data_IF_690086307557
#
_entry.id   IF_690086307557
#
_cell.length_a   1.000
_cell.length_b   1.000
_cell.length_c   1.000
_cell.angle_alpha   90.00
_cell.angle_beta   90.00
_cell.angle_gamma   90.00
#
_symmetry.space_group_name_H-M   'P 1'
#
loop_
_entity.id
_entity.type
_entity.pdbx_description
1 polymer ?
#
# COMPACT_ATOMS: atom_id res chain seq x y z
N UNK A 1 -50.26 -10.56 30.75
CA UNK A 1 -49.21 -10.35 29.31
C UNK A 1 -48.70 -9.31 29.37
N UNK A 2 -47.48 -9.09 29.59
CA UNK A 2 -46.16 -8.26 29.82
C UNK A 2 -46.08 -7.79 28.37
N UNK A 3 -45.93 -6.52 28.34
CA UNK A 3 -44.87 -5.95 27.28
C UNK A 3 -44.04 -4.87 27.68
N UNK A 4 -43.04 -4.60 28.32
CA UNK A 4 -41.97 -3.45 28.59
C UNK A 4 -41.57 -2.96 27.45
N UNK A 5 -41.55 -1.77 26.92
CA UNK A 5 -40.27 -0.95 26.10
C UNK A 5 -38.85 -1.42 26.74
N UNK A 6 -38.34 -2.28 25.50
CA UNK A 6 -36.92 -2.47 25.68
C UNK A 6 -35.96 -0.88 25.20
N UNK A 7 -35.70 0.08 26.46
CA UNK A 7 -35.28 0.96 26.40
C UNK A 7 -33.18 0.23 26.05
N UNK A 8 -33.19 0.75 25.06
CA UNK A 8 -31.75 0.79 24.49
C UNK A 8 -30.53 1.48 25.06
N UNK A 9 -29.54 1.12 25.44
CA UNK A 9 -29.00 1.57 26.69
C UNK A 9 -27.65 2.60 25.96
N UNK A 10 -28.01 3.88 26.51
CA UNK A 10 -27.51 5.18 25.99
C UNK A 10 -25.85 4.15 25.75
N UNK A 11 -24.84 4.03 24.88
CA UNK A 11 -23.73 3.40 24.88
C UNK A 11 -22.76 5.03 25.71
N UNK A 12 -22.38 4.86 26.41
CA UNK A 12 -21.10 5.51 26.88
C UNK A 12 -19.95 6.01 25.63
N UNK A 13 -20.08 7.23 25.12
CA UNK A 13 -19.23 7.74 24.42
C UNK A 13 -17.59 8.11 24.66
N UNK A 14 -16.88 7.09 24.28
CA UNK A 14 -15.29 7.17 24.93
C UNK A 14 -15.08 8.36 24.04
N UNK A 15 -14.27 8.82 24.92
CA UNK A 15 -13.70 10.13 24.40
C UNK A 15 -13.06 9.78 23.01
N UNK A 16 -12.80 10.46 22.14
CA UNK A 16 -12.81 10.21 20.76
C UNK A 16 -11.31 10.49 20.75
N UNK A 17 -10.34 9.17 19.74
CA UNK A 17 -9.10 9.18 20.21
C UNK A 17 -9.52 9.67 18.08
N UNK A 18 -9.12 11.45 17.98
CA UNK A 18 -9.27 11.98 16.83
C UNK A 18 -7.92 11.25 16.18
N UNK A 19 -7.84 10.46 15.51
CA UNK A 19 -7.67 9.85 14.50
C UNK A 19 -7.97 10.12 12.65
N UNK A 20 -7.54 10.99 12.30
CA UNK A 20 -7.59 11.69 11.01
C UNK A 20 -6.69 9.86 10.27
N UNK A 21 -8.07 10.24 9.36
CA UNK A 21 -7.37 8.90 8.16
C UNK A 21 -5.73 9.46 7.47
N UNK A 22 -4.73 8.60 7.67
CA UNK A 22 -3.44 8.85 7.57
C UNK A 22 -3.61 8.67 6.04
N UNK A 23 -3.15 9.95 5.12
CA UNK A 23 -2.87 10.50 3.63
C UNK A 23 -1.91 9.10 2.85
N UNK A 24 -2.33 9.41 1.31
CA UNK A 24 -1.95 8.21 0.59
C UNK A 24 -0.43 8.52 0.99
N UNK A 25 0.54 8.15 0.07
CA UNK A 25 2.43 8.07 0.02
C UNK A 25 2.60 9.04 -0.86
N UNK A 26 3.37 9.78 -0.27
CA UNK A 26 3.92 11.61 -1.26
C UNK A 26 2.46 12.27 -1.51
N UNK A 27 1.16 12.39 -0.83
CA UNK A 27 0.43 12.89 -0.91
C UNK A 27 0.48 14.49 -1.16
N UNK A 28 1.63 15.39 -0.01
CA UNK A 28 2.09 16.39 0.09
C UNK A 28 2.99 16.77 -1.22
N UNK A 29 3.13 15.60 -2.39
CA UNK A 29 4.21 15.57 -3.09
C UNK A 29 3.33 15.84 -5.18
N UNK A 30 2.00 15.29 -4.81
CA UNK A 30 1.37 15.45 -6.08
C UNK A 30 0.99 16.66 -6.68
N UNK A 31 0.66 16.30 -8.04
CA UNK A 31 0.13 17.78 -8.58
C UNK A 31 -1.24 18.35 -7.93
N UNK A 32 -1.49 19.62 -7.75
CA UNK A 32 -2.91 19.63 -7.07
C UNK A 32 -4.06 19.40 -7.67
N UNK A 33 -3.61 19.14 -9.28
CA UNK A 33 -5.00 18.37 -10.01
C UNK A 33 -5.20 16.47 -10.19
N UNK A 34 -4.18 15.80 -9.26
CA UNK A 34 -4.43 14.28 -8.66
C UNK A 34 -5.25 14.50 -8.16
N UNK A 35 -6.26 13.47 -8.42
CA UNK A 35 -7.48 13.09 -7.02
C UNK A 35 -6.61 12.15 -6.53
N UNK A 36 -6.33 12.85 -5.11
CA UNK A 36 -5.64 12.13 -4.36
C UNK A 36 -6.79 11.74 -2.93
N UNK A 37 -7.61 10.92 -3.21
CA UNK A 37 -8.06 10.71 -1.40
C UNK A 37 -9.54 10.46 -1.59
N UNK A 38 -10.34 10.11 -0.80
CA UNK A 38 -11.67 10.03 -0.26
C UNK A 38 -11.95 11.24 0.06
N UNK A 39 -13.25 11.58 -0.17
CA UNK A 39 -13.83 12.73 0.40
C UNK A 39 -13.76 13.33 1.94
N UNK A 40 -13.64 14.44 2.51
CA UNK A 40 -13.06 14.74 3.60
C UNK A 40 -14.21 14.06 4.33
N UNK A 41 -14.10 13.43 5.56
CA UNK A 41 -15.37 12.67 6.48
C UNK A 41 -15.59 14.00 6.90
N UNK A 42 -16.79 14.09 7.11
CA UNK A 42 -17.44 15.06 7.92
C UNK A 42 -17.25 14.89 9.27
N UNK A 43 -16.94 15.99 9.87
CA UNK A 43 -16.41 16.20 11.34
C UNK A 43 -17.34 15.06 12.38
N UNK A 44 -18.90 15.78 12.12
CA UNK A 44 -19.88 15.05 12.67
C UNK A 44 -19.91 13.34 13.03
N UNK A 45 -19.41 13.04 12.00
CA UNK A 45 -19.16 11.13 11.36
C UNK A 45 -18.15 10.70 11.77
N UNK A 46 -16.93 11.79 12.02
CA UNK A 46 -15.44 11.40 12.27
C UNK A 46 -15.45 10.21 13.24
N UNK A 47 -15.87 10.47 14.45
CA UNK A 47 -15.84 9.00 15.22
C UNK A 47 -16.64 7.76 14.80
N UNK A 48 -17.47 7.78 14.05
CA UNK A 48 -18.09 6.40 13.48
C UNK A 48 -17.25 6.03 12.71
N UNK A 49 -16.43 6.72 12.22
CA UNK A 49 -15.02 6.13 10.81
C UNK A 49 -14.12 5.76 11.80
N UNK A 50 -13.88 6.65 12.72
CA UNK A 50 -12.82 5.88 13.32
C UNK A 50 -12.99 4.39 13.87
N UNK A 51 -14.27 4.46 14.90
CA UNK A 51 -14.87 2.64 14.96
C UNK A 51 -14.32 1.61 13.88
N UNK A 52 -15.49 2.45 12.44
CA UNK A 52 -15.39 1.24 11.23
C UNK A 52 -13.55 1.20 11.36
N UNK A 53 -13.24 1.69 11.08
CA UNK A 53 -11.70 2.16 10.96
C UNK A 53 -10.81 0.68 11.80
N UNK A 54 -10.56 0.76 13.13
CA UNK A 54 -10.38 0.09 13.73
C UNK A 54 -11.31 -1.21 13.81
N UNK A 55 -12.39 -1.53 13.55
CA UNK A 55 -13.16 -2.61 13.30
C UNK A 55 -12.44 -3.40 12.05
N UNK A 56 -12.27 -2.76 11.11
CA UNK A 56 -11.99 -2.96 9.56
C UNK A 56 -10.25 -3.84 9.80
N UNK A 57 -9.46 -2.54 10.18
CA UNK A 57 -8.44 -3.47 10.92
C UNK A 57 -8.24 -4.97 11.51
N UNK A 58 -9.29 -5.20 12.38
CA UNK A 58 -9.08 -6.55 13.33
C UNK A 58 -9.89 -7.65 12.64
N UNK A 59 -10.82 -6.65 11.69
CA UNK A 59 -11.67 -7.58 10.56
C UNK A 59 -10.43 -8.40 9.65
N UNK A 60 -9.41 -7.73 8.97
CA UNK A 60 -8.57 -8.26 8.21
C UNK A 60 -7.80 -9.20 9.00
N UNK A 61 -7.17 -8.28 10.23
CA UNK A 61 -6.32 -9.50 11.00
C UNK A 61 -7.18 -11.20 11.32
N UNK A 62 -8.01 -11.01 11.51
CA UNK A 62 -8.75 -12.14 11.88
C UNK A 62 -8.93 -13.44 10.79
N UNK A 63 -9.45 -12.31 9.73
CA UNK A 63 -9.68 -13.28 8.24
C UNK A 63 -7.99 -13.80 7.79
N UNK A 64 -7.24 -13.28 8.40
CA UNK A 64 -5.99 -13.19 7.25
C UNK A 64 -5.44 -14.48 8.32
N UNK A 65 -5.29 -14.43 9.64
CA UNK A 65 -5.01 -15.57 10.81
C UNK A 65 -5.94 -16.72 10.57
N UNK A 66 -7.11 -16.86 9.85
CA UNK A 66 -7.90 -17.93 9.79
C UNK A 66 -7.66 -18.59 8.59
N UNK A 67 -6.58 -17.98 7.70
CA UNK A 67 -6.22 -18.48 6.68
C UNK A 67 -6.69 -17.74 5.22
N UNK A 68 -7.63 -17.43 5.28
CA UNK A 68 -8.47 -16.52 4.18
C UNK A 68 -7.05 -15.25 3.77
N UNK A 69 -7.32 -16.05 1.63
CA UNK A 69 -6.48 -14.57 1.91
C UNK A 69 -6.90 -13.23 1.51
N UNK A 70 -5.79 -12.95 1.62
CA UNK A 70 -5.80 -10.85 1.70
C UNK A 70 -5.30 -10.66 0.00
N UNK A 71 -5.53 -10.01 -0.90
CA UNK A 71 -5.27 -9.09 -1.69
C UNK A 71 -5.18 -7.52 -1.36
N UNK A 72 -3.89 -6.61 -1.47
CA UNK A 72 -4.03 -5.28 -1.57
C UNK A 72 -4.62 -4.71 -2.73
N UNK A 73 -6.13 -3.86 -2.25
CA UNK A 73 -6.64 -3.13 -3.47
C UNK A 73 -6.62 -1.99 -3.13
N UNK A 74 -6.64 -0.73 -3.86
CA UNK A 74 -6.82 0.53 -3.64
C UNK A 74 -8.37 0.98 -3.57
N UNK A 75 -8.90 0.49 -4.84
CA UNK A 75 -10.01 1.05 -5.67
C UNK A 75 -9.29 2.70 -5.91
N UNK A 76 -8.75 2.61 -6.41
CA UNK A 76 -7.83 4.38 -6.65
C UNK A 76 -7.17 4.24 -7.87
N UNK A 77 -7.27 5.27 -8.81
CA UNK A 77 -6.53 5.22 -9.97
C UNK A 77 -4.75 5.67 -10.21
N UNK A 78 -4.37 5.72 -9.07
CA UNK A 78 -3.19 6.12 -8.88
C UNK A 78 -2.50 4.89 -8.19
N UNK A 79 -1.24 5.01 -8.69
CA UNK A 79 0.52 4.30 -8.37
C UNK A 79 0.66 4.71 -7.05
N UNK A 80 0.41 5.48 -6.14
CA UNK A 80 0.96 5.96 -4.78
C UNK A 80 -0.28 5.34 -4.00
N UNK A 81 -1.25 4.77 -4.17
CA UNK A 81 -1.72 3.92 -2.43
C UNK A 81 -1.68 2.82 -2.44
N UNK A 82 -1.19 2.10 -3.42
CA UNK A 82 -0.36 0.69 -2.73
C UNK A 82 0.51 0.34 -2.10
N UNK A 83 1.21 1.50 -1.64
CA UNK A 83 2.39 1.20 -0.17
C UNK A 83 1.58 1.90 0.78
N UNK A 84 0.62 2.40 1.00
CA UNK A 84 0.21 2.89 1.72
C UNK A 84 -0.99 1.60 2.31
N UNK A 85 -1.52 0.84 1.60
CA UNK A 85 -2.17 -0.45 1.77
C UNK A 85 -2.05 -1.40 1.96
N UNK A 86 -0.41 -1.97 1.85
CA UNK A 86 0.30 -2.51 2.57
C UNK A 86 0.67 -1.84 3.96
N UNK A 87 0.92 -0.70 4.52
CA UNK A 87 1.14 0.11 5.69
C UNK A 87 0.00 -0.48 6.40
N UNK A 88 -1.68 -0.45 5.92
CA UNK A 88 -2.76 -0.92 6.25
C UNK A 88 -2.55 -1.87 6.67
N UNK A 89 -2.21 -3.34 6.22
CA UNK A 89 -1.84 -4.42 6.51
C UNK A 89 -1.05 -4.38 8.10
N UNK A 90 -0.05 -4.01 7.99
CA UNK A 90 1.06 -3.81 8.93
C UNK A 90 0.40 -3.49 10.08
N UNK A 91 -0.99 -2.12 9.77
CA UNK A 91 -1.57 -1.88 11.40
C UNK A 91 -2.35 -2.86 11.61
N UNK A 92 -2.97 -3.55 10.49
CA UNK A 92 -3.59 -5.29 10.63
C UNK A 92 -2.96 -6.11 11.72
N UNK A 93 -1.66 -6.10 11.65
CA UNK A 93 -1.17 -7.28 12.47
C UNK A 93 -0.22 -7.85 11.34
N UNK A 94 -0.09 -7.75 10.34
CA UNK A 94 0.62 -8.59 9.31
C UNK A 94 2.22 -8.37 9.74
N UNK A 95 2.48 -9.16 9.97
CA UNK A 95 4.22 -8.53 9.33
C UNK A 95 4.83 -8.40 8.38
N UNK A 96 6.01 -7.54 7.57
CA UNK A 96 6.22 -6.94 6.43
C UNK A 96 6.59 -7.75 5.50
N UNK A 97 7.12 -8.98 6.27
CA UNK A 97 6.95 -10.38 4.77
C UNK A 97 5.59 -10.49 4.56
N UNK A 98 4.76 -10.79 5.77
CA UNK A 98 3.32 -11.17 4.82
C UNK A 98 2.78 -10.09 4.04
N UNK A 99 2.40 -8.85 4.27
CA UNK A 99 2.08 -7.81 3.42
C UNK A 99 2.78 -7.61 2.07
N UNK A 100 4.14 -7.89 2.25
CA UNK A 100 4.83 -8.17 0.98
C UNK A 100 4.57 -8.99 0.10
N UNK A 101 4.42 -10.42 1.10
CA UNK A 101 3.47 -11.74 0.13
C UNK A 101 2.46 -11.95 -0.18
N UNK A 102 1.73 -10.90 0.29
CA UNK A 102 0.34 -10.67 -0.39
C UNK A 102 0.21 -9.67 -1.64
N UNK A 103 1.07 -8.69 -1.50
CA UNK A 103 0.95 -8.22 -3.02
C UNK A 103 2.10 -8.88 -4.42
N UNK A 104 2.78 -9.98 -3.53
CA UNK A 104 3.84 -10.63 -4.71
C UNK A 104 3.34 -11.85 -5.28
N UNK A 105 3.83 -13.00 -4.84
CA UNK A 105 3.63 -14.44 -4.93
C UNK A 105 1.97 -14.97 -4.07
N UNK A 106 1.46 -14.50 -3.19
CA UNK A 106 0.16 -14.44 -3.13
C UNK A 106 -0.85 -14.01 -3.97
N UNK A 107 -0.75 -13.11 -4.79
CA UNK A 107 -1.55 -12.67 -5.83
C UNK A 107 -1.19 -13.42 -7.47
N UNK A 108 -0.03 -13.34 -7.21
CA UNK A 108 0.38 -14.17 -8.49
C UNK A 108 -0.36 -15.61 -9.05
N UNK A 109 -0.17 -16.34 -7.38
CA UNK A 109 -0.99 -17.63 -7.21
C UNK A 109 -1.73 -17.59 -7.94
N UNK A 110 -2.63 -16.76 -7.20
CA UNK A 110 -4.55 -16.41 -7.19
C UNK A 110 -4.77 -16.12 -9.03
N UNK A 111 -4.01 -15.47 -9.32
CA UNK A 111 -3.54 -15.55 -11.20
C UNK A 111 -3.36 -16.11 -11.92
N UNK A 112 -2.90 -17.72 -11.45
CA UNK A 112 -2.14 -18.78 -11.73
C UNK A 112 -0.92 -18.21 -12.41
N UNK A 113 -0.33 -16.79 -12.78
CA UNK A 113 0.99 -16.61 -13.11
C UNK A 113 1.94 -16.74 -12.07
N UNK A 114 2.11 -17.73 -11.20
CA UNK A 114 3.09 -17.80 -9.93
C UNK A 114 4.37 -18.50 -10.95
N UNK A 115 4.06 -19.48 -11.98
CA UNK A 115 5.12 -19.74 -12.88
C UNK A 115 6.08 -19.11 -13.50
N UNK A 116 5.68 -17.45 -13.84
CA UNK A 116 6.14 -16.58 -14.52
C UNK A 116 6.44 -14.95 -13.74
N UNK A 117 5.92 -14.89 -12.70
CA UNK A 117 5.88 -13.96 -11.24
C UNK A 117 5.63 -13.61 -10.20
N UNK A 118 5.87 -13.05 -9.67
CA UNK A 118 5.57 -13.24 -7.89
C UNK A 118 6.67 -13.56 -7.09
N UNK A 119 8.01 -14.08 -7.69
CA UNK A 119 9.00 -14.13 -7.07
C UNK A 119 10.66 -13.94 -7.86
N UNK A 120 11.45 -13.52 -7.14
CA UNK A 120 12.90 -13.14 -8.07
C UNK A 120 13.43 -14.70 -8.11
N UNK A 121 13.04 -15.56 -9.20
CA UNK A 121 13.38 -16.78 -9.46
C UNK A 121 13.79 -16.79 -11.18
N UNK A 122 15.15 -17.34 -11.20
CA UNK A 122 15.26 -17.65 -12.75
C UNK A 122 14.48 -18.67 -13.51
N UNK A 123 14.39 -17.99 -15.00
CA UNK A 123 13.10 -18.27 -15.53
C UNK A 123 11.95 -17.34 -15.76
N UNK A 124 11.53 -16.71 -14.45
CA UNK A 124 10.48 -16.11 -14.45
C UNK A 124 10.85 -14.16 -14.89
N UNK A 125 9.67 -13.32 -15.56
CA UNK A 125 9.82 -12.03 -15.71
C UNK A 125 10.87 -11.53 -14.78
N UNK A 126 11.21 -10.13 -15.75
CA UNK A 126 12.50 -9.51 -14.18
C UNK A 126 11.26 -8.46 -13.64
N UNK A 127 10.60 -8.88 -13.51
CA UNK A 127 9.33 -7.86 -12.99
C UNK A 127 9.99 -7.59 -10.73
N UNK A 128 10.93 -6.45 -11.26
CA UNK A 128 10.92 -6.08 -9.62
C UNK A 128 11.06 -4.70 -9.37
N UNK A 129 11.82 -4.10 -8.44
CA UNK A 129 12.08 -2.87 -7.91
C UNK A 129 13.48 -2.54 -6.81
N UNK A 130 13.93 -1.38 -6.61
CA UNK A 130 15.00 -1.13 -6.09
C UNK A 130 14.25 -0.42 -5.14
N UNK A 131 14.71 -0.13 -3.45
CA UNK A 131 14.74 0.50 -2.04
C UNK A 131 15.93 0.70 -1.88
N UNK A 132 16.43 1.90 -0.67
CA UNK A 132 17.71 1.34 -0.51
C UNK A 132 17.69 0.90 1.36
N UNK A 133 16.54 0.84 1.78
CA UNK A 133 16.14 0.51 3.21
C UNK A 133 15.45 -0.87 3.07
N UNK A 134 15.77 -2.27 3.71
CA UNK A 134 15.24 -3.12 4.64
C UNK A 134 13.76 -2.95 4.31
N UNK A 135 12.55 -3.44 3.74
CA UNK A 135 11.07 -3.53 3.73
C UNK A 135 10.97 -4.31 5.24
N UNK A 136 11.71 -5.25 5.33
CA UNK A 136 11.21 -5.89 6.89
C UNK A 136 11.54 -5.41 7.80
N UNK A 137 12.49 -4.08 8.04
CA UNK A 137 12.40 -3.63 9.28
C UNK A 137 11.49 -2.82 9.56
N UNK A 138 10.77 -2.21 8.12
CA UNK A 138 10.05 -0.80 8.05
C UNK A 138 9.34 -0.88 6.57
N UNK A 139 8.19 -1.73 6.86
CA UNK A 139 7.21 -1.75 5.38
C UNK A 139 7.20 -0.35 4.61
N UNK A 140 7.10 1.05 5.33
CA UNK A 140 7.27 1.66 5.07
C UNK A 140 8.56 2.38 4.10
N UNK A 141 9.63 1.73 3.80
CA UNK A 141 10.75 1.65 3.40
C UNK A 141 10.41 1.62 1.73
N UNK A 142 9.50 0.95 1.07
CA UNK A 142 8.68 0.54 -0.28
C UNK A 142 8.41 2.10 -0.74
N UNK A 143 7.89 3.03 -0.12
CA UNK A 143 7.62 4.35 -0.78
C UNK A 143 8.74 4.69 -0.91
N UNK A 144 10.05 4.47 -1.04
CA UNK A 144 11.07 4.90 -1.37
C UNK A 144 12.00 4.32 -2.65
N UNK A 145 11.08 4.33 -4.14
CA UNK A 145 11.61 3.87 -4.70
C UNK A 145 12.45 3.72 -5.61
N UNK A 146 13.91 3.30 -5.76
CA UNK A 146 15.00 4.24 -6.79
C UNK A 146 14.75 3.30 -8.16
N UNK A 147 14.38 2.65 -8.42
CA UNK A 147 14.40 2.00 -9.80
C UNK A 147 13.28 1.08 -10.21
N UNK A 148 12.16 1.03 -11.13
CA UNK A 148 11.65 -0.05 -11.61
C UNK A 148 12.33 -1.00 -12.70
N UNK A 149 12.40 -2.29 -12.47
CA UNK A 149 12.31 -3.46 -13.95
C UNK A 149 11.20 -3.80 -13.94
N UNK A 150 10.48 -3.51 -15.05
CA UNK A 150 9.71 -4.28 -15.88
C UNK A 150 9.83 -4.63 -17.23
N UNK A 151 9.51 -6.64 -17.42
CA UNK A 151 10.07 -7.02 -18.36
C UNK A 151 11.41 -6.92 -18.70
N UNK A 152 12.37 -6.79 -17.65
CA UNK A 152 13.62 -6.70 -18.04
C UNK A 152 14.27 -5.18 -18.55
N UNK A 153 13.10 -4.06 -18.71
CA UNK A 153 12.96 -2.90 -19.18
C UNK A 153 13.29 -1.91 -17.96
N UNK A 154 14.68 -1.15 -17.92
CA UNK A 154 14.25 -0.26 -16.28
C UNK A 154 13.88 1.08 -17.02
N UNK A 155 13.31 1.63 -15.57
CA UNK A 155 12.65 3.04 -15.65
C UNK A 155 13.03 3.55 -14.40
N UNK A 156 13.53 4.66 -14.15
CA UNK A 156 13.77 5.88 -12.98
C UNK A 156 12.92 6.21 -12.68
N UNK A 157 12.22 6.15 -11.51
CA UNK A 157 10.90 6.76 -10.89
C UNK A 157 11.23 8.52 -10.92
N UNK A 158 12.38 8.83 -11.09
CA UNK A 158 12.92 10.54 -10.73
C UNK A 158 12.57 10.88 -12.00
N UNK A 159 12.79 9.96 -13.03
CA UNK A 159 12.40 10.78 -14.47
C UNK A 159 11.13 10.35 -14.78
N UNK A 160 9.94 9.45 -14.50
CA UNK A 160 8.84 9.71 -13.92
C UNK A 160 8.07 10.92 -13.46
N UNK A 161 8.47 10.96 -12.19
CA UNK A 161 8.03 11.70 -11.71
C UNK A 161 7.90 13.39 -12.23
N UNK A 162 9.14 13.51 -12.66
CA UNK A 162 9.54 14.72 -13.44
C UNK A 162 8.74 15.11 -14.25
N UNK A 163 8.42 14.12 -15.41
CA UNK A 163 7.43 14.15 -16.89
C UNK A 163 5.93 14.45 -16.33
N UNK A 164 5.38 13.77 -15.19
CA UNK A 164 4.15 13.73 -14.36
C UNK A 164 4.01 14.95 -13.70
N UNK A 165 5.03 16.06 -13.16
CA UNK A 165 5.09 17.22 -12.63
C UNK A 165 5.00 16.65 -11.26
N UNK A 166 5.35 15.62 -10.60
CA UNK A 166 5.40 15.16 -9.48
C UNK A 166 6.85 15.73 -8.78
N UNK A 167 6.77 16.61 -7.40
CA UNK A 167 7.80 16.89 -6.54
C UNK A 167 8.64 15.00 -6.40
N UNK A 168 9.96 15.14 -7.32
CA UNK A 168 10.48 13.85 -7.16
C UNK A 168 11.33 14.12 -5.68
N UNK A 169 11.73 12.88 -4.86
CA UNK A 169 12.50 12.88 -3.96
C UNK A 169 13.71 12.13 -3.93
N UNK A 170 13.51 10.80 -4.97
CA UNK A 170 14.31 9.22 -5.40
C UNK A 170 15.59 10.41 -5.92
N UNK A 171 16.44 9.51 -6.30
CA UNK A 171 17.53 9.37 -7.23
C UNK A 171 17.46 8.66 -7.85
N UNK A 172 17.89 8.27 -8.94
CA UNK A 172 18.77 7.01 -10.33
C UNK A 172 19.50 7.08 -9.64
N UNK A 173 20.20 5.77 -8.96
CA UNK A 173 21.44 5.10 -8.92
C UNK A 173 22.32 4.78 -10.03
N UNK A 174 23.42 5.23 -10.32
CA UNK A 174 24.28 4.80 -11.30
C UNK A 174 24.06 3.32 -12.01
N UNK A 175 23.74 2.85 -12.28
CA UNK A 175 23.52 1.64 -13.20
C UNK A 175 24.47 0.81 -13.97
N UNK A 176 24.89 -0.31 -14.21
CA UNK A 176 25.86 -0.77 -15.69
C UNK A 176 25.38 -2.11 -15.53
N UNK A 177 25.37 -2.54 -16.64
CA UNK A 177 25.44 -3.85 -17.17
C UNK A 177 26.85 -4.30 -17.36
N UNK A 178 27.49 -5.29 -16.71
CA UNK A 178 28.97 -5.43 -16.93
C UNK A 178 29.45 -4.17 -16.93
N UNK A 179 30.68 -3.67 -17.80
CA UNK A 179 31.09 -2.94 -17.60
C UNK A 179 30.21 -1.10 -18.42
N UNK A 180 29.56 -1.76 -18.80
CA UNK A 180 28.58 0.04 -19.95
C UNK A 180 27.92 0.05 -19.13
N UNK A 181 27.49 1.41 -18.97
CA UNK A 181 26.32 2.30 -18.11
C UNK A 181 25.00 1.72 -18.71
N UNK A 182 24.10 1.92 -17.65
CA UNK A 182 22.70 1.27 -18.43
C UNK A 182 21.97 2.73 -18.01
N UNK A 183 21.26 3.11 -19.16
CA UNK A 183 20.23 4.12 -18.88
C UNK A 183 18.94 4.37 -18.47
N UNK A 184 18.26 4.65 -17.99
CA UNK A 184 16.43 3.98 -17.89
C UNK A 184 16.11 4.50 -19.37
N UNK A 185 15.07 3.15 -19.79
CA UNK A 185 14.33 3.64 -20.38
C UNK A 185 14.89 2.32 -21.59
N UNK A 186 16.56 1.67 -21.12
CA UNK A 186 16.99 0.78 -22.29
C UNK A 186 16.09 -0.98 -21.03
#
# INVERSE_FOLDING_TARGET
MRSLPATRPASRRRPARRRRAPPAAHADRLPAAAPVGHPAIPSDQADDFSEAYDTLLRLCHKLFRAGIALWPGTDQLHSYTLQRELELYGEAGLTPAEALRTATIDAARHLGAEQSSGTIERGKRADFFLIPENPLDRIRAIRDVRLVVQGGRVYSPEHMHRALGVTHWTHTPAMRLGDAPLLPGQ
#
